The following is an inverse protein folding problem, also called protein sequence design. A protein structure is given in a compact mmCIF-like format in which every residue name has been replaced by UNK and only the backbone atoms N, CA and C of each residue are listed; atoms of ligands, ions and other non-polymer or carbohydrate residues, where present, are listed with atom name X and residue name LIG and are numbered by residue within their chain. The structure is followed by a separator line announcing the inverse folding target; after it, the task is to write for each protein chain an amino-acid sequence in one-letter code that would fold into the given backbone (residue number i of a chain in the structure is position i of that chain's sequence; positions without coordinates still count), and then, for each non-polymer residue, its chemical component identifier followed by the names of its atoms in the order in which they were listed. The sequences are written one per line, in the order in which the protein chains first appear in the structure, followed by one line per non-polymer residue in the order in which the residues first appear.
data_IF_628749409811
#
_entry.id   IF_628749409811
#
_cell.length_a   1.000
_cell.length_b   1.000
_cell.length_c   1.000
_cell.angle_alpha   90.00
_cell.angle_beta   90.00
_cell.angle_gamma   90.00
#
_symmetry.space_group_name_H-M   'P 1'
#
loop_
_entity.id
_entity.type
_entity.pdbx_description
1 polymer ?
#
# COMPACT_ATOMS: atom_id res chain seq x y z
N UNK A 1 -2.69 -5.71 -10.93
CA UNK A 1 -3.47 -4.85 -10.10
C UNK A 1 -4.11 -6.02 -8.81
N UNK A 2 -4.64 -7.35 -9.24
CA UNK A 2 -5.00 -8.41 -8.13
C UNK A 2 -3.80 -9.02 -7.42
N UNK A 3 -2.30 -8.49 -7.77
CA UNK A 3 -1.00 -8.93 -7.33
C UNK A 3 -0.69 -8.31 -6.01
N UNK A 4 -1.07 -6.42 -6.51
CA UNK A 4 -0.99 -5.51 -5.35
C UNK A 4 -1.90 -6.35 -3.66
N UNK A 5 -2.66 -6.38 -4.33
CA UNK A 5 -4.11 -6.92 -3.09
C UNK A 5 -3.53 -8.20 -2.49
N UNK A 6 -3.04 -8.68 -3.45
CA UNK A 6 -2.47 -9.93 -2.72
C UNK A 6 -1.06 -9.98 -1.80
N UNK A 7 -0.27 -8.80 -2.13
CA UNK A 7 0.81 -8.87 -1.25
C UNK A 7 0.17 -7.88 -0.20
N UNK A 8 -0.63 -6.72 -0.10
CA UNK A 8 -1.34 -6.05 0.98
C UNK A 8 -1.99 -7.52 1.75
N UNK A 9 -2.55 -8.51 0.94
CA UNK A 9 -3.17 -9.42 2.37
C UNK A 9 -1.99 -9.99 3.06
N UNK A 10 -0.80 -10.59 2.44
CA UNK A 10 0.17 -11.27 3.25
C UNK A 10 0.95 -10.38 4.17
N UNK A 11 1.00 -9.01 3.20
CA UNK A 11 1.42 -7.89 4.29
C UNK A 11 0.64 -7.93 5.91
N UNK A 12 -0.97 -8.06 5.87
CA UNK A 12 -1.36 -7.84 7.31
C UNK A 12 -1.39 -9.12 7.86
N UNK A 13 -1.31 -10.60 6.93
CA UNK A 13 -0.82 -11.92 7.45
C UNK A 13 0.52 -11.75 8.64
N UNK A 14 1.25 -11.44 8.06
CA UNK A 14 2.98 -10.67 8.75
C UNK A 14 2.52 -10.07 9.60
N UNK A 15 1.95 -9.14 9.58
CA UNK A 15 2.02 -8.37 10.83
C UNK A 15 0.93 -9.01 12.01
N UNK A 16 0.09 -10.25 11.92
CA UNK A 16 -0.38 -10.81 12.73
C UNK A 16 -1.91 -9.83 12.33
N UNK A 17 -2.27 -9.49 11.72
CA UNK A 17 -3.62 -8.62 11.68
C UNK A 17 -4.58 -9.47 11.06
N UNK A 18 -5.72 -9.64 12.03
CA UNK A 18 -6.72 -10.27 11.41
C UNK A 18 -7.56 -9.25 9.93
N UNK A 19 -8.30 -10.13 8.88
CA UNK A 19 -9.33 -9.38 8.42
C UNK A 19 -10.32 -8.30 8.65
N UNK A 20 -10.46 -8.41 9.95
CA UNK A 20 -11.62 -7.49 10.47
C UNK A 20 -11.13 -6.08 11.10
N UNK A 21 -9.22 -6.31 11.51
CA UNK A 21 -8.84 -5.01 12.11
C UNK A 21 -8.72 -4.17 10.99
N UNK A 22 -9.05 -2.59 11.65
CA UNK A 22 -9.28 -1.64 11.02
C UNK A 22 -7.68 -1.01 11.12
N UNK A 23 -7.30 -0.95 10.11
CA UNK A 23 -5.86 -0.95 9.28
C UNK A 23 -5.88 0.32 8.28
N UNK A 24 -4.77 1.02 8.63
CA UNK A 24 -4.41 2.11 7.04
C UNK A 24 -3.63 1.28 6.31
N UNK A 25 -3.93 1.79 4.81
CA UNK A 25 -3.19 0.88 3.90
C UNK A 25 -2.33 2.33 3.17
N UNK A 26 -0.76 2.39 3.03
CA UNK A 26 -0.25 3.22 2.60
C UNK A 26 0.95 2.89 1.61
N UNK A 27 1.10 3.32 0.52
CA UNK A 27 2.36 3.05 -0.05
C UNK A 27 3.29 4.58 -0.39
N UNK A 28 4.57 4.15 -0.24
CA UNK A 28 5.60 5.03 -0.63
C UNK A 28 6.03 4.86 -2.15
N UNK A 29 6.60 5.80 -3.32
CA UNK A 29 7.23 5.62 -3.86
C UNK A 29 8.18 5.58 -3.91
N UNK A 30 9.24 5.07 -4.06
CA UNK A 30 10.73 5.31 -3.76
C UNK A 30 11.60 5.79 -5.06
N UNK A 31 11.36 4.86 -6.20
CA UNK A 31 11.76 5.24 -7.23
C UNK A 31 10.82 4.76 -8.52
N UNK A 32 10.24 5.90 -9.23
CA UNK A 32 9.85 5.49 -10.47
C UNK A 32 10.35 5.72 -11.91
N UNK A 33 11.32 5.10 -12.03
CA UNK A 33 12.14 5.68 -13.73
C UNK A 33 11.23 5.58 -14.72
N UNK A 34 10.06 5.01 -15.24
CA UNK A 34 9.50 4.91 -15.86
C UNK A 34 8.57 5.78 -15.93
N UNK A 35 8.21 6.39 -14.98
CA UNK A 35 6.93 7.50 -14.54
C UNK A 35 5.76 6.64 -14.70
N UNK A 36 5.20 4.99 -14.71
CA UNK A 36 4.56 4.61 -14.18
C UNK A 36 3.13 5.15 -13.72
N UNK A 37 3.39 6.54 -12.79
CA UNK A 37 2.49 6.84 -12.25
C UNK A 37 1.49 5.92 -11.32
N UNK A 38 2.70 5.29 -10.45
CA UNK A 38 1.80 3.97 -9.20
C UNK A 38 0.23 5.26 -8.41
N UNK A 39 0.98 6.23 -8.25
CA UNK A 39 -0.08 7.07 -7.49
C UNK A 39 -1.96 6.76 -8.49
N UNK A 40 -1.73 7.89 -9.47
CA UNK A 40 -2.71 7.85 -10.41
C UNK A 40 -3.58 5.79 -10.76
N UNK A 41 -2.81 5.29 -10.76
CA UNK A 41 -3.25 4.04 -11.14
C UNK A 41 -3.67 3.26 -9.97
N UNK A 42 -2.70 3.82 -8.27
CA UNK A 42 -4.13 3.37 -7.06
C UNK A 42 -4.92 4.25 -7.38
N UNK A 43 -5.24 5.69 -7.67
CA UNK A 43 -6.68 6.02 -7.46
C UNK A 43 -7.38 5.91 -8.53
N UNK A 44 -6.70 5.62 -9.77
CA UNK A 44 -8.18 4.33 -10.77
C UNK A 44 -8.88 3.50 -10.65
N UNK A 45 -7.92 2.60 -9.48
CA UNK A 45 -8.52 1.19 -9.07
C UNK A 45 -9.03 1.01 -7.42
N UNK A 46 -9.33 2.51 -6.94
CA UNK A 46 -9.17 2.36 -5.68
C UNK A 46 -10.56 1.78 -4.75
N UNK A 47 -11.50 1.26 -5.51
CA UNK A 47 -12.46 0.94 -5.27
C UNK A 47 -12.52 -1.04 -5.34
N UNK A 48 -11.32 -1.22 -6.46
CA UNK A 48 -11.04 -2.39 -5.73
C UNK A 48 -9.91 -2.80 -4.79
N UNK A 49 -9.20 -1.78 -4.33
CA UNK A 49 -8.70 -1.65 -2.86
C UNK A 49 -9.62 -1.78 -1.82
N UNK A 50 -10.16 -0.83 -1.95
CA UNK A 50 -11.59 -0.77 -1.44
C UNK A 50 -12.67 -2.23 -1.16
N UNK A 51 -12.82 -2.92 -1.97
CA UNK A 51 -13.39 -4.26 -1.55
C UNK A 51 -12.66 -5.08 -1.19
N UNK A 52 -11.18 -5.04 -1.55
CA UNK A 52 -10.28 -6.13 -1.22
C UNK A 52 -9.83 -6.24 0.24
N UNK A 53 -9.30 -4.86 0.56
CA UNK A 53 -8.64 -4.79 1.92
C UNK A 53 -9.54 -4.30 3.00
N UNK A 54 -10.72 -4.09 2.39
CA UNK A 54 -11.84 -2.97 3.53
C UNK A 54 -11.72 -1.24 4.09
N UNK A 55 -10.77 -1.23 2.93
CA UNK A 55 -9.80 0.45 3.43
C UNK A 55 -9.59 0.72 2.18
N UNK A 56 -9.03 1.93 2.34
CA UNK A 56 -8.98 2.98 1.00
C UNK A 56 -6.76 2.66 0.66
N UNK A 57 -6.39 2.71 -0.10
CA UNK A 57 -5.08 2.79 -0.47
C UNK A 57 -4.66 4.03 -0.48
N UNK A 58 -3.48 4.97 0.17
CA UNK A 58 -3.06 6.30 0.46
C UNK A 58 -1.70 6.37 0.03
N UNK A 59 -1.31 7.36 -0.73
CA UNK A 59 0.04 7.60 -0.87
C UNK A 59 0.76 8.18 1.01
N UNK A 60 2.22 7.65 0.94
CA UNK A 60 2.53 8.36 2.05
C UNK A 60 3.53 9.97 1.27
N UNK A 61 2.55 11.07 1.31
CA UNK A 61 3.03 11.80 0.99
C UNK A 61 4.32 12.47 1.52
N UNK A 62 5.37 13.08 0.92
CA UNK A 62 6.96 12.93 0.98
C UNK A 62 7.04 13.93 2.66
N UNK A 63 6.38 14.04 3.18
CA UNK A 63 6.43 14.77 5.10
C UNK A 63 6.44 13.73 5.19
N UNK A 64 7.23 13.75 6.85
CA UNK A 64 7.16 12.84 8.04
C UNK A 64 6.28 12.32 8.40
N UNK A 65 4.93 12.80 8.07
CA UNK A 65 3.45 12.62 8.85
C UNK A 65 3.30 11.51 8.32
N UNK A 66 3.68 10.08 8.43
CA UNK A 66 2.81 9.24 8.53
C UNK A 66 3.37 8.23 9.42
N UNK A 67 2.55 8.42 10.81
CA UNK A 67 2.55 7.75 11.99
C UNK A 67 2.99 6.12 11.80
N UNK A 68 4.04 5.96 12.62
CA UNK A 68 4.68 4.45 12.42
C UNK A 68 3.97 3.50 11.99
N UNK A 69 4.83 3.05 10.91
CA UNK A 69 4.08 1.90 10.55
C UNK A 69 4.12 0.48 10.96
N UNK A 70 3.19 -0.17 11.12
CA UNK A 70 3.09 -1.69 12.06
C UNK A 70 3.90 -2.57 11.72
N UNK A 71 4.14 -2.52 9.93
CA UNK A 71 4.78 -2.99 9.04
C UNK A 71 5.04 -2.46 7.58
N UNK A 72 6.27 -2.58 7.26
CA UNK A 72 6.20 -1.96 5.78
C UNK A 72 7.16 -2.93 4.94
N UNK A 73 7.59 -3.24 3.88
CA UNK A 73 7.82 -4.17 2.67
C UNK A 73 8.27 -3.54 1.70
N UNK A 74 9.37 -3.66 1.18
CA UNK A 74 9.38 -3.64 -0.25
C UNK A 74 9.12 -4.06 -1.25
N UNK A 75 8.90 -3.58 -2.53
CA UNK A 75 8.05 -4.25 -3.57
C UNK A 75 8.81 -3.60 -4.49
N UNK A 76 9.24 -4.57 -5.58
CA UNK A 76 9.67 -4.36 -7.17
C UNK A 76 8.14 -3.99 -8.19
N UNK A 77 7.35 -3.09 -8.86
CA UNK A 77 6.34 -3.44 -10.00
C UNK A 77 7.04 -2.66 -11.13
N UNK A 78 7.23 -3.77 -11.73
CA UNK A 78 7.86 -3.27 -13.45
C UNK A 78 9.25 -3.00 -12.83
N UNK A 79 9.64 -1.67 -13.08
CA UNK A 79 11.16 -0.88 -13.06
C UNK A 79 10.81 -0.12 -11.72
N UNK A 80 10.13 0.59 -11.44
CA UNK A 80 9.34 1.40 -10.35
C UNK A 80 9.56 0.34 -8.71
N UNK A 81 10.20 1.11 -7.64
CA UNK A 81 10.54 0.82 -6.31
C UNK A 81 9.21 1.06 -5.68
N UNK A 82 8.64 0.77 -4.84
CA UNK A 82 8.31 1.25 -3.96
C UNK A 82 7.89 0.48 -2.44
N UNK A 83 7.31 0.89 -1.58
CA UNK A 83 7.09 0.42 -0.29
C UNK A 83 5.76 0.77 0.15
N UNK A 84 5.25 -0.96 0.77
CA UNK A 84 4.25 -0.76 0.73
C UNK A 84 4.04 -0.87 2.61
N UNK A 85 3.38 0.21 3.44
CA UNK A 85 3.23 -0.06 5.12
C UNK A 85 1.53 -0.11 5.25
N UNK A 86 1.69 -0.47 6.18
CA UNK A 86 0.49 -1.03 7.33
C UNK A 86 0.20 0.15 8.64
N UNK A 87 -0.46 0.79 8.60
CA UNK A 87 -0.20 2.05 9.61
C UNK A 87 -1.82 1.27 10.78
N UNK A 88 -1.65 1.78 11.92
CA UNK A 88 -2.92 2.09 12.59
C UNK A 88 -3.40 2.99 12.45
N UNK A 89 -4.87 2.79 12.45
CA UNK A 89 -5.52 4.11 13.06
C UNK A 89 -5.52 4.73 13.85
#
# INVERSE_FOLDING_TARGET
MRELVNRFQRLRKKAGLAPTDEVHIRYRVVSDPDGVGFGALVAARQDMFVAALCDRVEEVGGGLDGGKPILEEEQSVGNAFIVLQLGKL
#
